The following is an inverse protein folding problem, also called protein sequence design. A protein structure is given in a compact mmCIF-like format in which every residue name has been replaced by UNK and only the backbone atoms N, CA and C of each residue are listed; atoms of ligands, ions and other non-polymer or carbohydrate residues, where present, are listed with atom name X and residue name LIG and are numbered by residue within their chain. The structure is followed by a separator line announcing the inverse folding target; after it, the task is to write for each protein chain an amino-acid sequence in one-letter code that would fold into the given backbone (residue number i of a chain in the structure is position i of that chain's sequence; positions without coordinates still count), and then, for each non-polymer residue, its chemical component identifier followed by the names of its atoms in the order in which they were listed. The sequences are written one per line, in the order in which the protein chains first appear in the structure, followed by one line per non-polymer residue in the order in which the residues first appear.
data_IF_318688908569
#
_entry.id   IF_318688908569
#
_cell.length_a   1.000
_cell.length_b   1.000
_cell.length_c   1.000
_cell.angle_alpha   90.00
_cell.angle_beta   90.00
_cell.angle_gamma   90.00
#
_symmetry.space_group_name_H-M   'P 1'
#
loop_
_entity.id
_entity.type
_entity.pdbx_description
1 polymer ?
#
# COMPACT_ATOMS: atom_id res chain seq x y z
N UNK A 1 30.97 -67.02 -22.51
CA UNK A 1 31.55 -68.43 -22.76
C UNK A 1 30.18 -69.36 -22.39
N UNK A 2 29.95 -70.15 -23.39
CA UNK A 2 28.90 -71.21 -22.93
C UNK A 2 29.57 -72.53 -23.36
N UNK A 3 29.69 -73.35 -21.84
CA UNK A 3 29.90 -74.67 -21.78
C UNK A 3 28.18 -75.49 -22.76
N UNK A 4 28.77 -75.73 -23.75
CA UNK A 4 27.77 -76.69 -24.40
C UNK A 4 27.64 -77.91 -23.04
N UNK A 5 27.02 -78.29 -22.70
CA UNK A 5 26.25 -79.80 -21.99
C UNK A 5 26.09 -79.91 -22.82
N UNK A 6 26.25 -81.16 -23.96
CA UNK A 6 25.83 -81.79 -24.45
C UNK A 6 26.07 -83.26 -23.67
N UNK A 7 24.77 -83.34 -23.14
CA UNK A 7 23.99 -84.91 -22.89
C UNK A 7 24.44 -85.83 -23.36
N UNK A 8 25.61 -86.33 -23.01
CA UNK A 8 26.63 -87.54 -23.59
C UNK A 8 25.61 -88.79 -23.54
N UNK A 9 25.38 -88.93 -24.65
CA UNK A 9 23.76 -89.79 -24.86
C UNK A 9 24.53 -91.39 -24.56
N UNK A 10 26.26 -91.00 -24.48
CA UNK A 10 27.47 -92.20 -24.63
C UNK A 10 27.46 -93.04 -23.09
N UNK A 11 27.20 -91.96 -22.12
CA UNK A 11 27.22 -92.15 -20.54
C UNK A 11 26.04 -92.44 -20.15
N UNK A 12 24.90 -92.59 -20.46
CA UNK A 12 23.54 -92.96 -20.46
C UNK A 12 23.51 -94.33 -21.20
N UNK A 13 23.91 -94.71 -21.83
CA UNK A 13 24.11 -96.40 -22.57
C UNK A 13 24.77 -97.04 -21.28
N UNK A 14 26.14 -96.33 -20.60
CA UNK A 14 27.44 -96.70 -20.02
C UNK A 14 26.19 -97.28 -18.88
N UNK A 15 25.13 -96.62 -18.21
CA UNK A 15 24.65 -96.50 -16.55
C UNK A 15 23.43 -97.62 -16.94
N UNK A 16 22.73 -97.72 -17.99
CA UNK A 16 21.71 -98.87 -18.13
C UNK A 16 22.44 -100.15 -18.63
N UNK A 17 23.34 -100.04 -19.28
CA UNK A 17 23.76 -101.55 -19.08
C UNK A 17 24.50 -102.31 -18.26
N UNK A 18 25.19 -100.91 -16.96
CA UNK A 18 25.84 -101.47 -15.68
C UNK A 18 24.62 -101.74 -14.36
N UNK A 19 23.44 -101.26 -14.45
CA UNK A 19 21.95 -101.05 -13.48
C UNK A 19 21.52 -102.39 -14.32
N UNK A 20 21.54 -103.36 -15.59
CA UNK A 20 21.11 -104.21 -15.70
C UNK A 20 21.84 -105.53 -15.68
N UNK A 21 23.31 -105.41 -15.02
CA UNK A 21 24.21 -106.94 -14.51
C UNK A 21 23.56 -106.78 -13.49
N UNK A 22 22.77 -105.86 -11.74
CA UNK A 22 22.77 -106.04 -11.08
C UNK A 22 21.60 -106.34 -10.65
N UNK A 23 20.18 -106.30 -11.45
CA UNK A 23 18.48 -106.86 -11.03
C UNK A 23 18.12 -107.83 -11.26
N UNK A 24 18.89 -109.09 -11.75
CA UNK A 24 18.43 -110.35 -12.52
C UNK A 24 17.68 -110.93 -10.91
N UNK A 25 17.13 -110.52 -9.97
CA UNK A 25 16.51 -111.38 -8.69
C UNK A 25 15.31 -110.55 -7.56
N UNK A 26 14.32 -110.51 -8.69
CA UNK A 26 12.93 -110.20 -7.90
C UNK A 26 11.52 -109.75 -8.78
N UNK A 27 10.75 -110.97 -8.55
CA UNK A 27 9.64 -110.62 -9.78
C UNK A 27 8.61 -109.13 -9.53
N UNK A 28 8.72 -108.54 -10.64
CA UNK A 28 7.93 -107.23 -10.88
C UNK A 28 7.78 -107.04 -12.44
N UNK A 29 7.02 -107.00 -13.15
CA UNK A 29 6.81 -107.26 -14.18
C UNK A 29 8.25 -106.34 -15.00
N UNK A 30 8.90 -107.34 -15.81
CA UNK A 30 10.38 -106.76 -16.62
C UNK A 30 9.55 -106.16 -17.42
N UNK A 31 9.38 -105.10 -17.66
CA UNK A 31 10.09 -104.20 -19.50
C UNK A 31 10.87 -104.46 -20.07
N UNK A 32 10.77 -105.04 -20.78
CA UNK A 32 11.98 -105.16 -21.84
C UNK A 32 12.83 -103.78 -22.20
N UNK A 33 14.58 -104.47 -22.30
CA UNK A 33 15.50 -102.69 -21.87
C UNK A 33 15.34 -102.20 -23.15
N UNK A 34 14.80 -102.76 -24.18
CA UNK A 34 14.67 -101.58 -25.38
C UNK A 34 13.61 -100.72 -25.55
N UNK A 35 12.18 -101.16 -24.86
CA UNK A 35 11.35 -100.28 -23.91
C UNK A 35 11.99 -98.98 -23.21
N UNK A 36 12.52 -99.27 -22.52
CA UNK A 36 13.13 -98.38 -21.19
C UNK A 36 14.07 -97.44 -22.28
N UNK A 37 14.47 -98.20 -22.96
CA UNK A 37 15.81 -97.33 -23.96
C UNK A 37 15.11 -96.25 -24.91
N UNK A 38 13.92 -96.66 -25.41
CA UNK A 38 12.97 -96.12 -26.46
C UNK A 38 12.04 -95.15 -25.99
N UNK A 39 11.51 -95.07 -24.40
CA UNK A 39 10.86 -94.10 -23.71
C UNK A 39 12.19 -93.13 -23.09
N UNK A 40 13.54 -93.35 -23.21
CA UNK A 40 14.76 -92.20 -22.49
C UNK A 40 15.08 -91.78 -23.63
N UNK A 41 15.02 -92.13 -25.08
CA UNK A 41 15.57 -91.42 -26.29
C UNK A 41 14.10 -90.35 -26.52
N UNK A 42 13.09 -90.83 -26.70
CA UNK A 42 11.75 -89.72 -26.27
C UNK A 42 11.62 -88.70 -25.39
N UNK A 43 12.24 -89.23 -24.18
CA UNK A 43 12.39 -87.87 -23.21
C UNK A 43 13.23 -87.20 -23.56
N UNK A 44 14.38 -87.52 -23.89
CA UNK A 44 15.37 -86.59 -24.45
C UNK A 44 15.55 -85.29 -25.90
N UNK A 45 14.82 -86.28 -26.63
CA UNK A 45 14.00 -85.91 -28.02
C UNK A 45 12.63 -84.58 -27.30
N UNK A 46 11.97 -84.83 -26.72
CA UNK A 46 10.80 -83.76 -26.18
C UNK A 46 11.31 -83.08 -25.23
N UNK A 47 12.30 -83.18 -24.61
CA UNK A 47 13.60 -81.96 -23.61
C UNK A 47 14.42 -81.12 -24.36
N UNK A 48 14.58 -81.89 -25.47
CA UNK A 48 15.49 -80.90 -26.34
C UNK A 48 14.29 -80.36 -27.46
N UNK A 49 13.65 -80.54 -27.48
CA UNK A 49 12.53 -79.20 -28.34
C UNK A 49 11.87 -78.75 -27.13
N UNK A 50 11.78 -78.68 -26.22
CA UNK A 50 11.41 -77.97 -25.03
C UNK A 50 12.75 -76.92 -24.87
N UNK A 51 13.90 -77.46 -24.63
CA UNK A 51 14.98 -76.39 -24.95
C UNK A 51 14.87 -75.53 -25.52
N UNK A 52 14.68 -75.70 -26.91
CA UNK A 52 15.17 -75.06 -28.35
C UNK A 52 13.38 -73.92 -28.21
N UNK A 53 12.32 -74.31 -27.55
CA UNK A 53 11.77 -73.64 -27.34
C UNK A 53 11.19 -72.30 -26.58
N UNK A 54 12.33 -72.80 -25.19
CA UNK A 54 12.54 -72.00 -24.17
C UNK A 54 13.55 -70.65 -24.85
N UNK A 55 14.36 -71.59 -25.85
CA UNK A 55 15.65 -70.40 -26.31
C UNK A 55 14.82 -69.26 -27.60
N UNK A 56 13.66 -70.00 -28.11
CA UNK A 56 13.10 -69.11 -28.94
C UNK A 56 11.97 -68.03 -28.54
N UNK A 57 11.54 -68.18 -27.07
CA UNK A 57 10.98 -67.68 -26.36
C UNK A 57 11.89 -66.75 -25.73
N UNK A 58 12.87 -66.70 -24.95
CA UNK A 58 13.98 -66.39 -24.59
C UNK A 58 14.84 -64.96 -25.14
N UNK A 59 14.88 -65.42 -26.80
CA UNK A 59 15.08 -64.55 -28.11
C UNK A 59 14.93 -63.03 -27.89
N UNK A 60 15.64 -61.59 -28.00
CA UNK A 60 15.64 -60.78 -27.81
C UNK A 60 14.71 -59.77 -28.96
N UNK A 61 14.42 -60.89 -29.98
CA UNK A 61 13.44 -60.31 -30.80
C UNK A 61 12.20 -59.92 -30.82
N UNK A 62 11.44 -60.39 -29.24
CA UNK A 62 10.36 -59.96 -28.74
C UNK A 62 10.32 -58.56 -28.52
N UNK A 63 11.21 -57.33 -28.37
CA UNK A 63 11.44 -56.58 -28.31
C UNK A 63 10.76 -55.34 -29.22
N UNK A 64 10.46 -55.87 -30.35
CA UNK A 64 10.38 -55.15 -31.93
C UNK A 64 9.04 -55.37 -32.10
N UNK A 65 8.07 -56.19 -31.61
CA UNK A 65 6.30 -56.30 -31.05
C UNK A 65 6.32 -55.17 -30.66
N UNK A 66 6.99 -54.90 -29.52
CA UNK A 66 6.79 -53.39 -28.67
C UNK A 66 7.40 -51.75 -29.40
N UNK A 67 7.67 -52.08 -30.51
CA UNK A 67 8.23 -50.90 -31.40
C UNK A 67 7.35 -49.67 -31.90
N UNK A 68 6.34 -50.54 -31.77
CA UNK A 68 4.93 -49.96 -33.09
C UNK A 68 4.01 -49.37 -32.11
N UNK A 69 4.01 -48.71 -30.70
CA UNK A 69 3.23 -47.60 -30.07
C UNK A 69 3.70 -46.13 -30.35
N UNK A 70 4.05 -45.76 -31.72
CA UNK A 70 4.31 -44.14 -32.46
C UNK A 70 3.13 -43.11 -31.54
N UNK A 71 3.71 -42.60 -30.77
CA UNK A 71 2.87 -40.96 -30.64
C UNK A 71 2.02 -40.64 -31.15
N UNK A 72 0.52 -40.77 -30.73
CA UNK A 72 -0.25 -39.85 -30.92
C UNK A 72 -0.25 -38.51 -29.88
N UNK A 73 0.23 -37.56 -30.12
CA UNK A 73 -0.06 -35.87 -29.33
C UNK A 73 -1.40 -35.97 -29.11
N UNK A 74 -1.53 -35.42 -27.35
CA UNK A 74 -2.50 -34.98 -27.36
C UNK A 74 -4.12 -35.78 -26.79
N UNK A 75 -4.46 -35.90 -25.37
CA UNK A 75 -5.20 -36.05 -24.71
C UNK A 75 -6.55 -37.39 -25.48
N UNK A 76 -6.04 -38.19 -24.97
CA UNK A 76 -7.57 -39.26 -24.57
C UNK A 76 -6.41 -40.53 -24.24
N UNK A 77 -7.63 -41.78 -23.44
CA UNK A 77 -7.51 -42.62 -22.88
C UNK A 77 -7.06 -43.51 -24.46
N UNK A 78 -6.09 -44.32 -24.46
CA UNK A 78 -6.00 -45.07 -25.22
C UNK A 78 -6.35 -46.56 -24.67
N UNK A 79 -7.21 -47.18 -24.70
CA UNK A 79 -7.79 -48.16 -24.45
C UNK A 79 -7.10 -49.23 -25.17
N UNK A 80 -6.26 -50.56 -24.46
CA UNK A 80 -5.46 -51.48 -24.83
C UNK A 80 -5.98 -52.75 -25.67
N UNK A 81 -5.56 -52.34 -27.30
CA UNK A 81 -6.55 -53.79 -27.66
C UNK A 81 -5.63 -54.84 -27.08
N UNK A 82 -6.27 -55.90 -27.17
CA UNK A 82 -6.13 -56.91 -26.09
C UNK A 82 -5.19 -57.88 -27.23
N UNK A 83 -4.56 -57.72 -27.99
CA UNK A 83 -4.22 -58.44 -28.59
C UNK A 83 -2.77 -58.40 -29.42
N UNK A 84 -1.68 -58.37 -28.57
CA UNK A 84 0.06 -58.37 -28.73
C UNK A 84 -0.26 -60.38 -29.44
N UNK A 85 -0.41 -60.09 -30.52
CA UNK A 85 -0.26 -61.51 -31.41
C UNK A 85 1.21 -61.59 -31.44
N UNK A 86 1.51 -62.69 -30.34
CA UNK A 86 2.58 -63.31 -30.64
C UNK A 86 2.45 -63.82 -32.56
N UNK A 87 3.36 -63.89 -32.90
CA UNK A 87 3.16 -65.11 -34.08
C UNK A 87 2.55 -66.41 -33.94
N UNK A 88 1.27 -66.68 -33.77
CA UNK A 88 0.38 -67.90 -33.28
C UNK A 88 1.41 -69.25 -34.02
N UNK A 89 2.52 -69.85 -33.12
CA UNK A 89 3.27 -71.01 -33.45
C UNK A 89 2.48 -72.12 -33.65
N UNK A 90 1.20 -72.25 -34.89
CA UNK A 90 0.74 -73.19 -34.25
C UNK A 90 -0.25 -73.54 -36.17
N UNK A 91 0.78 -74.03 -36.92
CA UNK A 91 0.54 -74.88 -37.69
C UNK A 91 1.83 -75.36 -38.59
N UNK A 92 3.02 -74.83 -38.02
CA UNK A 92 4.25 -76.20 -38.91
C UNK A 92 4.92 -76.60 -37.22
N UNK A 93 4.38 -76.42 -36.60
CA UNK A 93 4.46 -77.59 -35.05
C UNK A 93 3.82 -78.55 -34.58
N UNK A 94 2.57 -78.26 -35.43
CA UNK A 94 1.34 -79.00 -35.01
C UNK A 94 1.63 -80.35 -35.80
N UNK A 95 1.90 -80.31 -37.15
CA UNK A 95 2.60 -81.02 -37.98
C UNK A 95 3.83 -81.72 -37.76
N UNK A 96 4.89 -81.52 -37.23
CA UNK A 96 6.04 -81.68 -36.47
C UNK A 96 5.39 -82.49 -35.48
N UNK A 97 4.33 -82.24 -34.61
CA UNK A 97 3.90 -83.12 -33.00
C UNK A 97 3.14 -84.07 -33.92
N UNK A 98 2.33 -84.22 -34.92
CA UNK A 98 1.63 -85.20 -35.40
C UNK A 98 2.50 -86.29 -35.83
N UNK A 99 3.44 -85.99 -36.47
CA UNK A 99 4.78 -86.47 -37.29
C UNK A 99 4.69 -87.25 -35.88
N UNK A 100 5.84 -86.45 -34.91
CA UNK A 100 6.34 -87.14 -33.65
C UNK A 100 5.69 -88.41 -33.27
N UNK A 101 4.34 -88.20 -33.24
CA UNK A 101 3.00 -88.62 -32.48
C UNK A 101 3.12 -89.91 -33.52
N UNK A 102 2.59 -89.80 -34.81
CA UNK A 102 2.71 -91.06 -35.46
C UNK A 102 4.07 -92.18 -35.91
N UNK A 103 5.19 -91.30 -35.73
CA UNK A 103 6.24 -92.41 -35.79
C UNK A 103 6.48 -93.08 -34.70
N UNK A 104 5.92 -93.14 -33.71
CA UNK A 104 6.00 -93.05 -32.31
C UNK A 104 4.53 -94.58 -32.43
N UNK A 105 3.51 -94.67 -33.02
CA UNK A 105 2.19 -95.70 -33.02
C UNK A 105 2.57 -97.21 -33.69
N UNK A 106 4.05 -97.71 -33.28
CA UNK A 106 4.41 -98.84 -34.39
C UNK A 106 4.51 -100.02 -32.95
N UNK A 107 4.69 -99.64 -31.98
CA UNK A 107 5.36 -100.69 -30.65
C UNK A 107 3.77 -100.45 -29.04
N UNK A 108 3.19 -101.79 -29.19
CA UNK A 108 2.86 -102.01 -28.00
C UNK A 108 1.86 -101.19 -26.66
N UNK A 109 0.65 -101.80 -26.04
CA UNK A 109 -0.60 -100.67 -25.77
C UNK A 109 -0.14 -100.21 -24.36
N UNK A 110 0.96 -100.78 -23.75
CA UNK A 110 0.98 -100.33 -22.44
C UNK A 110 2.16 -98.77 -22.65
N UNK A 111 2.53 -98.79 -23.65
CA UNK A 111 3.33 -97.21 -23.51
C UNK A 111 3.05 -95.83 -24.12
N UNK A 112 1.64 -96.38 -24.88
CA UNK A 112 0.84 -94.90 -25.53
C UNK A 112 -0.01 -94.53 -23.86
N UNK A 113 0.13 -94.46 -22.82
CA UNK A 113 -0.51 -94.05 -21.86
C UNK A 113 0.73 -93.03 -21.34
N UNK A 114 1.59 -93.71 -21.06
CA UNK A 114 3.18 -92.73 -20.14
C UNK A 114 3.54 -91.64 -21.13
N UNK A 115 3.29 -92.28 -22.91
CA UNK A 115 4.52 -91.12 -24.04
C UNK A 115 2.90 -89.86 -23.68
N UNK A 116 1.37 -90.02 -23.71
CA UNK A 116 0.66 -89.12 -23.63
C UNK A 116 0.45 -88.14 -22.34
N UNK A 117 1.28 -89.08 -21.26
CA UNK A 117 0.98 -88.02 -20.25
C UNK A 117 2.58 -87.15 -20.22
N UNK A 118 3.42 -87.48 -21.30
CA UNK A 118 4.71 -87.21 -20.92
C UNK A 118 4.65 -85.89 -22.08
N UNK A 119 3.89 -86.23 -23.15
CA UNK A 119 3.43 -85.26 -24.19
C UNK A 119 2.46 -83.86 -23.58
N UNK A 120 1.93 -84.10 -22.50
CA UNK A 120 0.98 -83.55 -21.69
C UNK A 120 1.64 -82.74 -20.73
N UNK A 121 2.88 -83.21 -20.01
CA UNK A 121 3.63 -82.31 -19.58
C UNK A 121 4.55 -81.37 -20.18
N UNK A 122 4.57 -81.46 -21.33
CA UNK A 122 5.61 -81.05 -22.02
C UNK A 122 4.94 -79.76 -22.65
N UNK A 123 3.56 -79.80 -23.29
CA UNK A 123 2.56 -79.07 -23.97
C UNK A 123 1.88 -78.21 -22.76
N UNK A 124 2.02 -78.74 -21.37
CA UNK A 124 1.47 -77.67 -20.10
C UNK A 124 2.63 -76.92 -19.90
N UNK A 125 3.94 -77.48 -19.96
CA UNK A 125 5.26 -76.22 -19.01
C UNK A 125 5.27 -75.29 -20.64
N UNK A 126 4.90 -75.57 -21.78
CA UNK A 126 5.02 -74.75 -23.20
C UNK A 126 4.14 -73.91 -22.89
N UNK A 127 2.13 -74.21 -22.78
CA UNK A 127 1.95 -73.30 -22.55
C UNK A 127 1.86 -71.92 -21.30
N UNK A 128 2.08 -72.58 -19.82
CA UNK A 128 3.08 -72.42 -18.69
C UNK A 128 3.79 -70.92 -19.25
N UNK A 129 4.84 -71.50 -19.98
CA UNK A 129 6.40 -70.90 -20.60
C UNK A 129 5.77 -69.39 -21.20
N UNK A 130 4.52 -69.53 -22.31
CA UNK A 130 4.80 -68.62 -22.93
C UNK A 130 3.35 -67.38 -22.48
N UNK A 131 2.56 -68.08 -21.81
CA UNK A 131 2.03 -67.43 -20.61
C UNK A 131 3.03 -66.36 -19.83
N UNK A 132 3.66 -67.03 -18.96
CA UNK A 132 5.04 -66.08 -18.89
C UNK A 132 5.71 -65.21 -19.22
N UNK A 133 5.86 -65.58 -20.16
CA UNK A 133 6.70 -64.59 -21.11
C UNK A 133 6.03 -63.47 -21.74
N UNK A 134 4.33 -63.80 -21.96
CA UNK A 134 3.77 -62.65 -22.30
C UNK A 134 3.26 -61.40 -21.20
N UNK A 135 3.22 -62.04 -19.92
CA UNK A 135 3.13 -61.37 -18.94
C UNK A 135 4.69 -60.30 -18.23
N UNK A 136 5.82 -61.17 -18.68
CA UNK A 136 6.86 -60.15 -18.13
C UNK A 136 6.91 -59.32 -19.42
N UNK A 137 6.63 -59.25 -21.14
CA UNK A 137 6.22 -58.74 -21.51
C UNK A 137 5.61 -57.36 -21.54
N UNK A 138 4.67 -57.66 -21.08
CA UNK A 138 3.75 -56.73 -20.78
C UNK A 138 3.71 -55.78 -19.37
N UNK A 139 4.57 -56.63 -18.73
CA UNK A 139 4.64 -55.44 -17.32
C UNK A 139 6.33 -54.94 -17.70
N UNK A 140 7.11 -55.26 -18.33
CA UNK A 140 8.33 -54.38 -18.89
C UNK A 140 7.76 -53.16 -19.61
N UNK A 141 7.11 -53.52 -20.65
CA UNK A 141 6.09 -52.24 -21.14
C UNK A 141 5.58 -51.41 -20.38
N UNK A 142 4.44 -51.87 -19.54
CA UNK A 142 3.68 -50.66 -18.62
C UNK A 142 4.81 -50.28 -17.77
N UNK A 143 6.33 -50.70 -17.03
CA UNK A 143 6.77 -50.35 -16.15
C UNK A 143 7.66 -49.00 -17.05
N UNK A 144 7.83 -49.50 -18.69
CA UNK A 144 8.97 -48.73 -19.55
C UNK A 144 7.71 -47.21 -19.63
N UNK A 145 6.31 -47.33 -19.90
CA UNK A 145 5.76 -46.55 -19.96
C UNK A 145 5.69 -45.46 -18.50
N UNK A 146 5.32 -46.23 -17.67
CA UNK A 146 5.26 -45.50 -16.42
C UNK A 146 6.68 -44.96 -16.19
N UNK A 147 7.58 -45.02 -16.90
CA UNK A 147 8.92 -44.04 -16.75
C UNK A 147 8.72 -42.96 -17.35
N UNK A 148 8.32 -42.89 -18.54
CA UNK A 148 8.18 -41.89 -19.64
C UNK A 148 7.00 -41.03 -19.00
N UNK A 149 6.06 -41.67 -18.52
CA UNK A 149 4.84 -40.78 -17.57
C UNK A 149 5.39 -39.86 -16.24
N UNK A 150 6.91 -40.68 -15.38
CA UNK A 150 7.31 -39.58 -14.27
C UNK A 150 8.46 -38.47 -15.29
N UNK A 151 9.22 -39.38 -15.83
CA UNK A 151 10.18 -38.00 -16.61
C UNK A 151 9.23 -37.04 -17.26
N UNK A 152 8.32 -37.12 -17.78
CA UNK A 152 7.05 -36.04 -18.56
C UNK A 152 6.81 -34.90 -17.24
N UNK A 153 6.28 -35.64 -16.48
CA UNK A 153 6.12 -35.18 -14.69
C UNK A 153 7.05 -34.86 -14.22
N UNK A 154 8.13 -34.85 -14.32
CA UNK A 154 9.31 -34.26 -13.66
C UNK A 154 9.52 -32.88 -14.21
N UNK A 155 9.61 -33.10 -15.59
CA UNK A 155 9.99 -31.54 -16.61
C UNK A 155 8.90 -30.71 -16.30
N UNK A 156 7.39 -31.26 -16.40
CA UNK A 156 6.59 -30.80 -16.14
C UNK A 156 6.40 -29.49 -14.16
N UNK A 157 7.03 -30.27 -13.64
CA UNK A 157 7.10 -29.84 -12.18
C UNK A 157 8.06 -28.90 -12.01
N UNK A 158 9.61 -29.04 -12.95
CA UNK A 158 10.62 -28.11 -13.35
C UNK A 158 10.04 -26.93 -14.04
N UNK A 159 9.17 -26.84 -14.72
CA UNK A 159 8.79 -25.64 -15.89
C UNK A 159 7.73 -24.65 -14.35
N UNK A 160 6.92 -25.58 -13.71
CA UNK A 160 6.04 -25.03 -12.83
C UNK A 160 6.52 -24.34 -11.61
N UNK A 161 7.73 -24.86 -11.15
CA UNK A 161 8.57 -24.53 -10.00
C UNK A 161 9.49 -22.79 -10.69
N UNK A 162 9.84 -23.32 -11.85
CA UNK A 162 10.24 -21.91 -12.31
C UNK A 162 9.26 -20.54 -12.14
N UNK A 163 8.07 -21.06 -12.88
CA UNK A 163 7.22 -19.83 -13.08
C UNK A 163 6.54 -19.70 -11.54
N UNK A 164 6.48 -20.32 -10.51
CA UNK A 164 6.47 -19.87 -9.41
C UNK A 164 7.62 -19.04 -8.91
N UNK A 165 8.69 -19.29 -8.99
CA UNK A 165 9.76 -18.87 -8.50
C UNK A 165 10.28 -16.86 -9.36
N UNK A 166 9.40 -17.18 -10.90
CA UNK A 166 9.39 -16.00 -11.43
C UNK A 166 8.10 -15.17 -10.67
N UNK A 167 7.20 -15.26 -10.75
CA UNK A 167 6.02 -15.06 -10.22
C UNK A 167 6.45 -13.94 -7.95
N UNK A 168 7.27 -15.37 -7.71
CA UNK A 168 7.33 -14.63 -6.59
C UNK A 168 8.38 -13.26 -6.39
N UNK A 169 9.40 -13.27 -7.74
CA UNK A 169 9.98 -11.93 -7.72
C UNK A 169 9.22 -10.54 -8.14
N UNK A 170 7.85 -11.01 -8.87
CA UNK A 170 7.04 -9.96 -9.08
C UNK A 170 6.68 -10.04 -7.84
N UNK A 171 5.88 -10.25 -7.43
CA UNK A 171 4.95 -10.03 -5.99
C UNK A 171 6.55 -9.50 -4.82
N UNK A 172 7.75 -10.18 -4.91
CA UNK A 172 8.52 -8.90 -4.22
C UNK A 172 8.68 -7.63 -4.90
N UNK A 173 8.71 -7.43 -5.82
CA UNK A 173 9.01 -5.81 -6.58
C UNK A 173 7.13 -5.74 -5.93
N UNK A 174 6.30 -6.15 -6.27
CA UNK A 174 5.02 -5.26 -6.30
C UNK A 174 4.77 -4.72 -4.65
N UNK A 175 5.56 -5.36 -3.61
CA UNK A 175 5.69 -5.50 -2.02
C UNK A 175 6.59 -4.11 -1.96
N UNK A 176 7.06 -4.48 -2.86
CA UNK A 176 8.13 -3.17 -2.11
C UNK A 176 8.01 -1.65 -2.63
N UNK A 177 7.07 -1.82 -4.44
CA UNK A 177 6.52 -0.76 -4.81
C UNK A 177 5.26 -0.02 -3.63
N UNK A 178 4.59 -1.08 -3.37
CA UNK A 178 3.42 -0.52 -2.25
C UNK A 178 4.17 0.01 -1.13
N UNK A 179 5.09 -0.50 -1.02
CA UNK A 179 5.74 -0.18 0.46
C UNK A 179 5.97 1.68 0.30
N UNK A 180 6.61 1.62 -0.94
CA UNK A 180 7.17 3.18 -1.44
C UNK A 180 5.92 3.80 -1.55
N UNK A 181 5.10 3.40 -2.20
CA UNK A 181 3.66 4.22 -2.58
C UNK A 181 3.30 4.75 -1.12
N UNK A 182 3.16 4.00 -0.01
CA UNK A 182 2.31 4.09 1.00
C UNK A 182 3.34 4.99 1.98
N UNK A 183 4.88 5.21 1.42
CA UNK A 183 5.15 5.48 2.43
C UNK A 183 5.52 7.53 2.08
N UNK A 184 5.04 7.76 0.72
CA UNK A 184 5.03 9.04 -0.38
C UNK A 184 3.70 9.24 0.48
N UNK A 185 2.84 8.65 -0.02
CA UNK A 185 1.05 8.84 0.69
C UNK A 185 1.26 9.27 2.21
N UNK A 186 1.11 8.58 2.99
CA UNK A 186 1.94 9.20 4.77
C UNK A 186 2.40 10.69 4.75
N UNK A 187 3.85 10.94 3.70
CA UNK A 187 4.34 12.02 4.13
C UNK A 187 3.32 13.09 3.63
N UNK A 188 2.39 12.92 2.69
CA UNK A 188 1.49 13.58 2.30
C UNK A 188 0.41 14.02 2.95
N UNK A 189 -0.11 13.02 3.51
CA UNK A 189 -0.99 13.26 4.22
C UNK A 189 -0.30 13.92 5.53
N UNK A 190 0.75 14.31 6.16
CA UNK A 190 1.53 14.51 7.35
C UNK A 190 1.46 15.91 6.96
N UNK A 191 2.07 16.55 5.58
CA UNK A 191 1.88 17.75 5.27
C UNK A 191 0.27 18.13 5.10
N UNK A 192 -0.37 17.74 4.57
CA UNK A 192 -1.90 18.34 5.12
C UNK A 192 -2.37 18.35 5.82
N UNK A 193 -2.12 17.85 7.25
CA UNK A 193 -2.43 18.06 8.18
C UNK A 193 -1.97 19.30 8.86
N UNK A 194 -0.27 19.25 8.45
CA UNK A 194 0.11 20.74 9.30
C UNK A 194 -0.01 21.79 8.00
N UNK A 195 -0.61 21.81 7.38
CA UNK A 195 -1.12 22.68 6.64
C UNK A 195 -2.83 23.03 6.74
N UNK A 196 -3.22 22.50 7.39
CA UNK A 196 -4.54 22.63 7.95
C UNK A 196 -4.38 23.07 9.80
N UNK A 197 -3.41 22.71 9.95
CA UNK A 197 -3.15 23.53 11.62
C UNK A 197 -2.85 24.90 11.01
N UNK A 198 -1.93 25.24 10.35
CA UNK A 198 -1.20 26.64 10.09
C UNK A 198 -2.50 27.45 9.22
N UNK A 199 -3.27 26.78 8.60
CA UNK A 199 -4.56 27.23 8.49
C UNK A 199 -5.46 28.18 9.44
N UNK A 200 -5.47 27.10 10.25
CA UNK A 200 -6.30 26.96 11.32
C UNK A 200 -5.80 28.36 12.41
N UNK A 201 -4.35 28.02 12.67
CA UNK A 201 -3.89 29.33 13.11
C UNK A 201 -3.56 30.54 12.65
N UNK A 202 -3.48 30.82 11.25
CA UNK A 202 -3.61 32.17 10.45
C UNK A 202 -4.84 32.96 10.34
N UNK A 203 -6.14 31.86 10.44
CA UNK A 203 -7.50 32.41 10.68
C UNK A 203 -7.94 32.46 11.97
N UNK A 204 -7.01 32.00 13.43
CA UNK A 204 -7.20 32.63 14.47
C UNK A 204 -6.52 34.14 14.57
N UNK A 205 -5.29 34.33 13.84
CA UNK A 205 -4.41 35.57 14.47
C UNK A 205 -5.31 36.71 13.11
N UNK A 206 -5.65 36.18 12.14
CA UNK A 206 -6.83 36.94 11.46
C UNK A 206 -7.84 37.76 12.12
N UNK A 207 -8.45 37.09 13.08
CA UNK A 207 -9.80 37.14 13.65
C UNK A 207 -8.85 38.21 15.06
N UNK A 208 -7.79 37.95 15.69
CA UNK A 208 -7.36 38.87 16.70
C UNK A 208 -7.22 40.71 15.68
N UNK A 209 -6.10 40.02 14.77
CA UNK A 209 -5.98 41.23 13.92
C UNK A 209 -7.21 42.62 13.88
N UNK A 210 -8.41 41.61 13.13
CA UNK A 210 -9.62 42.17 13.06
C UNK A 210 -9.99 43.16 14.24
N UNK A 211 -10.29 42.65 15.35
CA UNK A 211 -10.40 43.35 16.83
C UNK A 211 -9.74 44.10 17.28
N UNK A 212 -8.54 43.98 17.18
CA UNK A 212 -7.59 45.08 17.26
C UNK A 212 -7.60 46.21 16.58
N UNK A 213 -7.57 45.95 15.41
CA UNK A 213 -8.08 47.28 14.48
C UNK A 213 -9.43 47.94 15.05
N UNK A 214 -10.52 47.07 15.11
CA UNK A 214 -11.95 47.44 15.24
C UNK A 214 -11.30 48.23 16.87
N UNK A 215 -10.88 48.08 17.63
CA UNK A 215 -10.15 49.01 18.83
C UNK A 215 -9.63 50.44 18.20
N UNK A 216 -8.24 49.62 17.67
CA UNK A 216 -7.93 51.31 16.83
C UNK A 216 -9.26 52.19 16.65
N UNK A 217 -9.80 51.54 15.66
CA UNK A 217 -10.75 52.69 15.00
C UNK A 217 -11.67 53.42 15.92
N UNK A 218 -12.24 52.89 17.38
CA UNK A 218 -12.93 52.95 18.01
C UNK A 218 -12.28 54.54 18.55
N UNK A 219 -10.72 54.24 19.45
CA UNK A 219 -9.94 55.29 19.85
C UNK A 219 -9.61 56.45 18.66
N UNK A 220 -9.26 56.27 17.83
CA UNK A 220 -9.65 57.48 16.49
C UNK A 220 -10.90 58.09 16.54
N UNK A 221 -11.95 57.55 16.16
CA UNK A 221 -12.99 58.19 16.94
C UNK A 221 -13.51 58.88 18.12
N UNK A 222 -12.79 58.39 18.86
CA UNK A 222 -13.28 59.49 20.25
C UNK A 222 -12.25 60.36 20.23
N UNK A 223 -10.97 60.12 19.75
CA UNK A 223 -9.83 61.26 19.50
C UNK A 223 -10.50 62.24 18.79
N UNK A 224 -11.21 62.13 17.69
CA UNK A 224 -11.76 63.07 16.69
C UNK A 224 -12.56 63.88 17.34
N UNK A 225 -13.93 63.21 18.28
CA UNK A 225 -14.67 63.89 19.19
C UNK A 225 -13.76 64.85 20.07
N UNK A 226 -12.89 64.26 20.32
CA UNK A 226 -12.00 65.28 21.67
C UNK A 226 -11.31 66.15 20.86
N UNK A 227 -10.98 66.36 20.08
CA UNK A 227 -10.25 67.45 19.21
C UNK A 227 -11.32 68.41 18.45
N UNK A 228 -12.28 67.87 18.31
CA UNK A 228 -13.57 68.55 18.13
C UNK A 228 -13.99 69.41 19.26
N UNK A 229 -14.20 69.13 20.57
CA UNK A 229 -14.13 69.60 21.45
C UNK A 229 -13.37 70.63 21.71
N UNK A 230 -12.02 70.70 21.87
CA UNK A 230 -10.97 71.52 21.82
C UNK A 230 -11.17 72.26 21.15
N UNK A 231 -11.37 72.43 19.89
CA UNK A 231 -11.66 73.80 18.72
C UNK A 231 -12.81 74.39 19.05
N UNK A 232 -14.04 73.67 19.54
CA UNK A 232 -15.00 74.31 20.39
C UNK A 232 -14.49 75.18 21.83
N UNK A 233 -13.90 74.98 22.47
CA UNK A 233 -13.54 76.11 23.53
C UNK A 233 -12.34 76.59 22.96
N UNK A 234 -11.51 76.49 22.35
CA UNK A 234 -10.58 77.05 21.46
C UNK A 234 -11.46 78.31 20.98
N UNK A 235 -12.33 78.23 20.01
CA UNK A 235 -13.57 79.24 19.39
C UNK A 235 -13.94 79.70 20.50
N UNK A 236 -14.58 79.90 21.44
CA UNK A 236 -15.01 80.56 22.39
C UNK A 236 -14.14 80.95 23.49
N UNK A 237 -12.88 80.76 24.15
CA UNK A 237 -11.57 81.40 24.46
C UNK A 237 -11.24 82.86 23.91
N UNK A 238 -10.97 82.34 22.37
CA UNK A 238 -10.97 83.64 21.16
C UNK A 238 -12.17 84.67 21.02
N UNK A 239 -13.41 84.19 21.54
CA UNK A 239 -14.69 85.17 21.22
C UNK A 239 -14.70 86.15 22.55
N UNK A 240 -14.49 85.05 23.88
CA UNK A 240 -14.55 86.06 24.97
C UNK A 240 -13.36 86.78 25.23
N UNK A 241 -11.80 86.28 24.49
CA UNK A 241 -10.41 87.79 24.36
C UNK A 241 -10.91 88.80 23.56
N UNK A 242 -12.08 89.03 22.33
CA UNK A 242 -12.22 89.87 21.59
C UNK A 242 -13.24 90.89 22.84
N UNK A 243 -13.99 90.48 23.53
CA UNK A 243 -14.69 90.86 24.54
C UNK A 243 -13.67 91.49 25.58
N UNK A 244 -13.15 90.82 25.73
CA UNK A 244 -11.98 91.43 26.96
C UNK A 244 -11.47 93.11 26.02
N UNK A 245 -10.61 92.73 25.24
CA UNK A 245 -10.22 93.35 24.31
C UNK A 245 -11.00 95.12 24.19
N UNK A 246 -12.40 94.58 23.99
CA UNK A 246 -13.52 95.73 23.86
C UNK A 246 -13.82 96.48 25.19
N UNK A 247 -13.56 95.42 26.42
CA UNK A 247 -13.90 96.09 27.56
C UNK A 247 -12.96 97.21 27.92
N UNK A 248 -11.60 96.40 27.38
CA UNK A 248 -10.60 97.00 28.02
C UNK A 248 -10.03 98.73 27.65
N UNK A 249 -10.51 98.60 26.17
CA UNK A 249 -10.88 99.83 24.94
C UNK A 249 -11.48 101.07 25.86
N UNK A 250 -12.93 100.73 26.08
CA UNK A 250 -13.76 101.18 27.10
C UNK A 250 -13.31 101.94 28.61
N UNK A 251 -12.19 100.99 28.69
CA UNK A 251 -11.72 101.53 30.69
C UNK A 251 -10.62 102.28 30.21
N UNK A 252 -9.70 102.36 29.34
CA UNK A 252 -8.82 103.35 28.29
C UNK A 252 -9.71 104.98 28.33
N UNK A 253 -10.70 104.60 27.52
CA UNK A 253 -11.62 105.90 27.62
C UNK A 253 -12.32 106.39 28.81
N UNK A 254 -12.64 105.55 29.57
CA UNK A 254 -13.25 106.01 30.60
C UNK A 254 -11.84 106.47 31.67
N UNK A 255 -10.84 106.12 32.07
CA UNK A 255 -9.51 106.65 32.39
C UNK A 255 -9.54 108.05 31.81
N UNK A 256 -9.42 108.37 30.70
CA UNK A 256 -9.10 109.41 29.72
C UNK A 256 -9.74 110.53 30.23
N UNK A 257 -11.30 110.37 30.60
CA UNK A 257 -12.70 110.86 30.66
C UNK A 257 -12.53 111.42 32.12
N UNK A 258 -12.19 110.34 32.65
CA UNK A 258 -12.10 110.95 34.62
C UNK A 258 -11.04 111.67 34.62
N UNK A 259 -9.58 111.38 34.01
CA UNK A 259 -9.05 112.23 34.09
C UNK A 259 -9.25 113.68 33.30
N UNK A 260 -9.79 114.03 32.73
CA UNK A 260 -10.22 115.37 31.91
C UNK A 260 -11.46 116.11 32.84
N UNK A 261 -12.51 115.31 33.49
CA UNK A 261 -13.30 115.84 34.37
C UNK A 261 -12.22 116.19 35.53
N UNK A 262 -11.57 115.74 36.02
CA UNK A 262 -10.87 115.70 37.15
C UNK A 262 -9.64 117.41 37.13
N UNK A 263 -9.43 117.40 35.98
CA UNK A 263 -9.09 118.91 35.24
C UNK A 263 -9.56 119.91 35.45
N UNK A 264 -10.96 119.75 34.42
CA UNK A 264 -12.47 120.72 34.52
C UNK A 264 -12.21 121.27 36.24
N UNK A 265 -12.39 120.35 36.74
CA UNK A 265 -12.45 120.41 38.52
C UNK A 265 -12.09 121.20 38.86
N UNK A 266 -10.59 120.86 39.06
CA UNK A 266 -9.17 121.73 39.48
C UNK A 266 -9.50 123.03 38.73
N UNK A 267 -9.75 123.03 37.82
CA UNK A 267 -10.17 124.64 37.49
C UNK A 267 -10.76 125.45 37.70
N UNK A 268 -12.66 124.74 37.58
CA UNK A 268 -13.69 125.35 38.26
C UNK A 268 -13.54 125.82 39.85
N UNK A 269 -12.77 124.58 41.07
CA UNK A 269 -12.53 125.31 42.10
C UNK A 269 -11.76 126.42 42.43
N UNK A 270 -10.14 126.48 41.11
CA UNK A 270 -9.76 127.98 41.51
C UNK A 270 -9.94 128.81 41.10
N UNK A 271 -11.04 129.09 40.34
CA UNK A 271 -12.11 130.02 39.63
C UNK A 271 -13.53 130.33 40.78
N UNK A 272 -13.67 129.17 41.39
CA UNK A 272 -14.60 129.74 43.00
C UNK A 272 -14.05 130.05 43.59
N UNK A 273 -12.80 130.24 44.25
CA UNK A 273 -11.79 130.37 44.92
C UNK A 273 -11.48 132.06 44.79
N UNK A 274 -11.27 132.48 43.64
CA UNK A 274 -10.70 133.70 42.78
C UNK A 274 -12.31 134.69 43.24
N UNK A 275 -13.16 134.19 42.91
CA UNK A 275 -14.77 134.64 43.26
C UNK A 275 -14.79 135.03 44.71
N UNK A 276 -14.64 133.96 45.14
CA UNK A 276 -14.60 134.27 46.89
C UNK A 276 -13.64 135.32 47.73
N UNK A 277 -12.38 134.92 46.40
CA UNK A 277 -11.68 136.60 46.98
C UNK A 277 -12.16 137.82 46.84
N UNK A 278 -12.54 137.84 45.70
CA UNK A 278 -13.17 139.06 45.00
C UNK A 278 -14.29 139.62 46.06
N UNK A 279 -15.58 138.64 46.25
CA UNK A 279 -16.49 138.56 46.90
C UNK A 279 -16.05 139.25 48.33
N UNK A 280 -15.07 138.87 49.31
CA UNK A 280 -14.62 139.58 50.16
C UNK A 280 -13.88 140.62 49.98
N UNK A 281 -13.68 141.01 49.25
CA UNK A 281 -12.66 142.28 48.90
C UNK A 281 -14.08 143.09 48.71
N UNK A 282 -15.03 142.94 47.62
CA UNK A 282 -16.38 144.09 47.25
C UNK A 282 -17.31 144.15 48.96
N UNK A 283 -17.34 143.05 49.35
CA UNK A 283 -18.12 143.27 50.99
C UNK A 283 -17.19 144.20 51.70
N UNK A 284 -16.41 144.16 52.06
CA UNK A 284 -15.27 144.85 52.68
C UNK A 284 -15.27 146.11 52.16
N UNK A 285 -15.38 146.39 50.49
CA UNK A 285 -15.50 147.78 50.30
C UNK A 285 -16.81 148.49 50.51
N UNK A 286 -17.73 147.71 50.08
CA UNK A 286 -19.05 148.13 50.27
C UNK A 286 -19.23 148.55 52.06
N UNK A 287 -18.74 147.79 53.15
CA UNK A 287 -18.91 147.75 54.50
C UNK A 287 -18.15 149.64 54.93
N UNK A 288 -16.80 149.41 54.26
CA UNK A 288 -15.87 151.14 54.02
C UNK A 288 -17.03 152.25 53.66
N UNK A 289 -17.51 151.84 52.23
CA UNK A 289 -18.92 152.81 51.80
C UNK A 289 -20.06 153.11 52.71
N UNK A 290 -20.69 152.18 53.69
CA UNK A 290 -21.90 152.12 54.14
C UNK A 290 -21.18 153.04 55.70
N UNK A 291 -20.07 152.36 56.36
CA UNK A 291 -20.03 153.51 57.04
C UNK A 291 -19.60 154.80 56.53
N UNK A 292 -18.97 155.51 55.26
CA UNK A 292 -18.84 156.47 55.40
C UNK A 292 -20.00 157.38 54.93
N UNK A 293 -20.82 156.65 54.01
CA UNK A 293 -22.61 156.83 54.08
C UNK A 293 -23.17 157.33 55.76
N UNK A 294 -22.57 156.37 57.01
CA UNK A 294 -23.27 156.29 57.96
C UNK A 294 -22.75 157.81 58.69
N UNK A 295 -21.15 158.02 58.33
CA UNK A 295 -20.78 159.35 59.09
C UNK A 295 -21.17 160.77 58.49
N UNK A 296 -21.32 160.34 56.79
CA UNK A 296 -21.93 161.61 56.34
C UNK A 296 -23.51 161.58 56.46
N UNK A 297 -24.35 160.67 57.07
CA UNK A 297 -25.35 161.00 57.49
C UNK A 297 -25.73 161.84 59.17
N UNK A 298 -24.82 161.13 60.00
CA UNK A 298 -24.43 162.06 61.00
C UNK A 298 -24.05 163.67 61.12
N UNK A 299 -23.07 163.37 59.99
CA UNK A 299 -22.56 164.83 59.97
C UNK A 299 -23.71 165.72 59.44
N UNK A 300 -24.52 165.67 58.87
CA UNK A 300 -25.16 166.41 58.17
C UNK A 300 -26.26 166.46 58.92
N UNK A 301 -26.77 165.51 60.25
CA UNK A 301 -27.96 165.53 61.00
C UNK A 301 -27.14 166.67 61.92
N UNK A 302 -25.91 166.65 62.44
CA UNK A 302 -25.44 167.61 63.43
C UNK A 302 -25.45 168.99 62.51
N UNK A 303 -25.25 169.07 61.45
CA UNK A 303 -24.84 169.95 61.05
C UNK A 303 -26.47 171.14 60.59
N UNK A 304 -27.30 170.10 60.66
CA UNK A 304 -28.87 170.53 60.56
C UNK A 304 -29.42 171.11 62.31
N UNK A 305 -28.39 170.42 63.16
CA UNK A 305 -28.86 170.66 64.60
C UNK A 305 -28.09 171.93 64.78
N UNK A 306 -27.12 172.31 64.40
CA UNK A 306 -26.11 173.31 64.60
C UNK A 306 -26.77 174.54 64.17
N UNK A 307 -27.40 174.52 63.24
CA UNK A 307 -28.07 175.64 62.00
C UNK A 307 -29.65 176.02 63.15
N UNK A 308 -29.80 175.02 63.92
CA UNK A 308 -31.14 175.25 65.11
C UNK A 308 -30.69 176.11 66.31
N UNK A 309 -29.31 175.97 66.53
CA UNK A 309 -29.02 176.70 67.58
C UNK A 309 -28.07 177.93 67.66
N UNK A 310 -28.15 178.70 66.06
CA UNK A 310 -28.42 179.87 65.87
C UNK A 310 -29.74 180.76 65.93
#
# INVERSE_FOLDING_TARGET
MAGEDCLDMSALESELTQTYITDTKQEGEKMEPDVLWQRIRTATTLMTNLKVKARVLTAPRLENIVSGIKQQDGNGIAEFSKDVYLPAFDKADHEAWVKLSSELHSVHDQDEDYMTELLSCVQTVTDVMETLVKRVILAESETALEKRKVTVGEEEIKKKTLQIKDMSLKLEEMERFAMGTNCVLNEMRQRVEELVEETYQQRQRAAENEEELCRVKRDFESLKSYVSSLISVRETLLSSEKQFQTIERLFERLVEKTGQLESEKMQKETEVRKLMEENVSLTALLDKKEAQLRALNEQCKVMALRATHL
#
